data_IF_108163025622
#
_entry.id   IF_108163025622
#
_cell.length_a   1.000
_cell.length_b   1.000
_cell.length_c   1.000
_cell.angle_alpha   90.00
_cell.angle_beta   90.00
_cell.angle_gamma   90.00
#
_symmetry.space_group_name_H-M   'P 1'
#
loop_
_entity.id
_entity.type
_entity.pdbx_description
1 polymer ?
#
# COMPACT_ATOMS: atom_id res chain seq x y z
N UNK A 1 10.38 -34.82 18.20
CA UNK A 1 9.34 -34.39 18.26
C UNK A 1 8.92 -32.61 18.48
N UNK A 2 9.79 -32.42 19.26
CA UNK A 2 10.05 -31.17 19.71
C UNK A 2 10.68 -29.73 18.28
N UNK A 3 11.84 -30.45 17.66
CA UNK A 3 12.22 -29.32 16.83
C UNK A 3 11.02 -29.53 15.83
N UNK A 4 10.19 -30.18 15.53
CA UNK A 4 9.12 -30.37 14.38
C UNK A 4 8.12 -29.02 14.64
N UNK A 5 7.67 -29.20 16.12
CA UNK A 5 7.17 -27.78 16.47
C UNK A 5 7.31 -26.64 16.33
N UNK A 6 8.54 -26.20 16.61
CA UNK A 6 9.29 -25.25 16.46
C UNK A 6 9.40 -24.33 15.64
N UNK A 7 9.01 -25.45 13.98
CA UNK A 7 9.51 -25.02 13.15
C UNK A 7 8.32 -24.90 12.45
N UNK A 8 7.18 -25.68 12.87
CA UNK A 8 5.88 -25.02 12.60
C UNK A 8 5.52 -24.02 13.00
N UNK A 9 5.61 -23.74 14.32
CA UNK A 9 5.55 -22.19 14.88
C UNK A 9 5.66 -21.18 14.66
N UNK A 10 7.11 -21.16 13.84
CA UNK A 10 8.07 -20.23 13.01
C UNK A 10 7.67 -20.32 12.32
N UNK A 11 6.69 -20.88 11.64
CA UNK A 11 6.42 -21.05 9.95
C UNK A 11 5.40 -20.42 10.11
N UNK A 12 4.34 -20.53 10.53
CA UNK A 12 2.75 -19.64 10.87
C UNK A 12 3.09 -18.75 11.13
N UNK A 13 3.94 -17.74 12.17
CA UNK A 13 4.17 -17.01 11.95
C UNK A 13 4.58 -15.84 11.40
N UNK A 14 5.59 -16.24 10.10
CA UNK A 14 5.95 -15.82 9.11
C UNK A 14 4.82 -15.30 8.28
N UNK A 15 3.72 -17.06 8.06
CA UNK A 15 2.92 -16.81 7.01
C UNK A 15 1.74 -15.60 7.45
N UNK A 16 1.43 -15.49 8.71
CA UNK A 16 0.41 -14.22 9.42
C UNK A 16 1.09 -12.59 9.02
N UNK A 17 2.19 -12.97 9.57
CA UNK A 17 2.80 -11.59 9.05
C UNK A 17 2.76 -11.33 6.98
N UNK A 18 2.97 -12.32 6.60
CA UNK A 18 2.62 -12.07 4.23
C UNK A 18 1.13 -11.76 4.74
N UNK A 19 0.59 -12.85 5.26
CA UNK A 19 -1.24 -12.32 4.99
C UNK A 19 -1.81 -10.68 5.57
N UNK A 20 -0.80 -10.44 6.45
CA UNK A 20 -1.16 -8.75 6.76
C UNK A 20 -0.92 -8.27 5.92
N UNK A 21 0.65 -8.67 5.21
CA UNK A 21 1.37 -7.30 4.28
C UNK A 21 0.13 -7.75 3.28
N UNK A 22 -0.35 -8.89 2.28
CA UNK A 22 -0.91 -8.95 1.58
C UNK A 22 -2.05 -8.42 1.66
N UNK A 23 -3.06 -8.20 2.85
CA UNK A 23 -4.12 -7.64 3.09
C UNK A 23 -4.43 -6.01 2.96
N UNK A 24 -2.98 -5.85 3.80
CA UNK A 24 -2.43 -4.24 3.08
C UNK A 24 -2.49 -3.52 1.99
N UNK A 25 -1.63 -4.16 1.49
CA UNK A 25 -1.06 -3.84 0.05
C UNK A 25 -2.75 -4.28 -1.25
N UNK A 26 -3.78 -5.16 -0.83
CA UNK A 26 -4.81 -5.22 -1.45
C UNK A 26 -5.73 -4.28 -1.29
N UNK A 27 -5.86 -3.43 -0.09
CA UNK A 27 -6.49 -2.78 0.83
C UNK A 27 -5.97 -1.21 -0.02
N UNK A 28 -4.73 -1.36 -0.53
CA UNK A 28 -4.16 0.01 -1.18
C UNK A 28 -4.20 -0.13 -2.22
N UNK A 29 -4.67 -1.37 -3.29
CA UNK A 29 -5.42 -1.63 -4.35
C UNK A 29 -6.50 -1.01 -4.89
N UNK A 30 -7.22 -1.50 -4.04
CA UNK A 30 -8.77 -0.91 -3.60
C UNK A 30 -8.98 0.31 -3.41
N UNK A 31 -8.14 1.23 -2.50
CA UNK A 31 -8.20 2.94 -2.36
C UNK A 31 -8.10 3.21 -3.93
N UNK A 32 -6.72 3.13 -4.61
CA UNK A 32 -6.19 3.25 -5.67
C UNK A 32 -7.66 3.39 -6.82
N UNK A 33 -8.10 2.57 -6.74
CA UNK A 33 -9.18 2.31 -7.77
C UNK A 33 -10.14 3.30 -7.46
N UNK A 34 -10.48 3.52 -6.59
CA UNK A 34 -11.23 4.64 -6.16
C UNK A 34 -10.92 5.88 -6.53
N UNK A 35 -9.92 6.08 -6.20
CA UNK A 35 -9.17 7.31 -6.59
C UNK A 35 -9.55 7.65 -8.14
N UNK A 36 -8.90 6.77 -8.73
CA UNK A 36 -8.70 6.24 -10.25
C UNK A 36 -10.16 6.56 -10.49
N UNK A 37 -11.38 6.01 -10.65
CA UNK A 37 -12.56 6.33 -10.87
C UNK A 37 -12.95 7.72 -10.26
N UNK A 38 -12.92 8.28 -9.17
CA UNK A 38 -12.93 9.66 -9.23
C UNK A 38 -12.49 11.24 -9.83
N UNK A 39 -11.38 10.74 -9.93
CA UNK A 39 -10.32 11.53 -11.02
C UNK A 39 -11.23 11.44 -12.31
N UNK A 40 -11.46 10.26 -12.75
CA UNK A 40 -11.60 9.74 -14.19
C UNK A 40 -13.09 10.43 -14.66
N UNK A 41 -13.91 10.31 -13.44
CA UNK A 41 -15.51 11.05 -13.81
C UNK A 41 -15.46 12.51 -13.49
N UNK A 42 -14.39 12.97 -13.17
CA UNK A 42 -14.38 14.50 -13.28
C UNK A 42 -13.97 15.37 -14.21
N UNK A 43 -13.28 14.36 -15.48
CA UNK A 43 -12.74 15.00 -16.68
C UNK A 43 -11.50 15.70 -17.05
N UNK A 44 -11.68 16.67 -16.55
CA UNK A 44 -10.81 18.25 -16.68
C UNK A 44 -9.88 18.32 -15.59
N UNK A 45 -10.40 17.82 -14.41
CA UNK A 45 -9.61 18.16 -13.25
C UNK A 45 -8.19 17.04 -12.32
N UNK A 46 -8.24 16.19 -13.92
CA UNK A 46 -7.07 15.22 -13.73
C UNK A 46 -5.75 15.79 -13.20
N UNK A 47 -4.82 16.59 -13.58
CA UNK A 47 -3.78 17.60 -13.12
C UNK A 47 -3.60 17.92 -11.83
N UNK A 48 -4.80 18.43 -11.17
CA UNK A 48 -5.39 19.06 -9.90
C UNK A 48 -5.27 17.40 -9.06
N UNK A 49 -6.06 16.70 -9.39
CA UNK A 49 -5.93 15.82 -8.70
C UNK A 49 -5.07 15.01 -8.53
N UNK A 50 -3.65 14.98 -9.90
CA UNK A 50 -2.49 13.86 -9.00
C UNK A 50 -1.77 14.68 -8.66
N UNK A 51 -1.86 16.34 -8.80
CA UNK A 51 -1.08 16.53 -7.87
C UNK A 51 -1.55 16.98 -6.06
N UNK A 52 -2.72 16.39 -6.10
CA UNK A 52 -2.61 16.26 -4.58
C UNK A 52 -2.59 14.71 -4.13
N UNK A 53 -2.51 13.77 -4.87
CA UNK A 53 -2.35 12.51 -4.74
C UNK A 53 -0.90 12.45 -4.40
N UNK A 54 -0.11 13.22 -4.95
CA UNK A 54 1.80 13.15 -4.94
C UNK A 54 2.12 14.16 -3.70
N UNK A 55 1.47 14.97 -3.37
CA UNK A 55 1.51 15.66 -2.70
C UNK A 55 1.37 15.00 -0.97
N UNK A 56 -0.21 14.53 -0.97
CA UNK A 56 -0.38 13.60 -0.02
C UNK A 56 0.82 12.12 0.31
N UNK A 57 0.93 11.85 -1.06
CA UNK A 57 2.21 10.41 -0.96
C UNK A 57 3.38 10.61 -0.43
N UNK A 58 4.06 12.45 -0.57
CA UNK A 58 4.81 12.96 -0.03
C UNK A 58 5.14 13.16 1.85
N UNK A 59 3.55 13.92 1.95
CA UNK A 59 3.40 13.65 3.36
C UNK A 59 3.79 12.63 4.24
N UNK A 60 2.76 11.52 3.29
CA UNK A 60 2.95 10.52 3.89
C UNK A 60 4.80 10.12 3.98
N UNK A 61 5.15 10.10 3.19
CA UNK A 61 6.60 9.63 2.77
C UNK A 61 7.40 10.06 4.47
N UNK A 62 7.20 11.32 4.41
CA UNK A 62 7.98 12.40 5.27
C UNK A 62 7.26 11.83 7.18
N UNK A 63 6.05 11.69 6.91
CA UNK A 63 5.92 11.00 8.50
C UNK A 63 6.51 9.40 8.91
N UNK A 64 7.04 8.57 7.56
CA UNK A 64 7.11 7.33 7.91
C UNK A 64 8.68 7.47 7.95
N UNK A 65 9.39 8.60 7.34
CA UNK A 65 10.67 8.51 7.65
C UNK A 65 11.18 9.38 8.61
N UNK A 66 10.38 10.35 8.92
CA UNK A 66 10.82 11.33 10.21
C UNK A 66 10.60 10.22 11.30
N UNK A 67 10.48 8.86 11.49
CA UNK A 67 9.91 7.77 12.53
C UNK A 67 10.82 7.10 12.61
N UNK A 68 12.23 7.42 12.73
CA UNK A 68 13.79 6.66 12.82
C UNK A 68 13.68 5.74 13.47
N UNK A 69 13.36 4.69 12.30
CA UNK A 69 13.96 2.92 13.64
C UNK A 69 12.62 2.52 14.57
N UNK A 70 11.39 2.60 14.48
CA UNK A 70 10.26 1.81 14.90
C UNK A 70 10.08 0.87 14.09
N UNK A 71 10.32 -0.16 14.79
CA UNK A 71 10.08 -1.87 14.18
C UNK A 71 8.06 -2.06 14.04
N UNK A 72 7.88 -0.82 13.92
CA UNK A 72 6.09 -1.31 14.33
C UNK A 72 5.35 -2.19 13.10
N UNK A 73 4.66 -3.60 13.58
CA UNK A 73 4.23 -4.22 12.38
C UNK A 73 2.93 -3.01 11.71
N UNK A 74 2.67 -1.75 12.39
CA UNK A 74 1.47 -0.58 11.94
C UNK A 74 2.56 -0.15 10.73
N UNK A 75 3.17 0.43 10.95
CA UNK A 75 3.94 1.24 9.79
C UNK A 75 4.78 0.52 8.57
N UNK A 76 4.63 -0.87 8.88
CA UNK A 76 4.93 -1.91 7.65
C UNK A 76 3.81 -2.04 7.02
N UNK A 77 2.35 -2.18 7.92
CA UNK A 77 1.28 -2.21 7.58
C UNK A 77 0.63 -1.09 6.16
N UNK A 78 0.68 0.18 6.67
CA UNK A 78 0.79 1.55 5.92
C UNK A 78 1.58 1.70 5.05
N UNK A 79 2.92 0.73 5.18
CA UNK A 79 3.61 1.20 3.94
C UNK A 79 3.32 0.37 2.81
N UNK A 80 2.93 -1.45 3.33
CA UNK A 80 2.13 -2.01 2.23
C UNK A 80 1.05 -1.73 1.56
N UNK A 81 -0.06 -0.36 2.15
CA UNK A 81 -1.17 0.57 1.45
C UNK A 81 -0.50 1.03 0.76
N UNK A 82 0.83 1.52 1.27
CA UNK A 82 1.14 2.92 0.64
C UNK A 82 0.95 2.46 -0.89
N UNK A 83 2.37 1.49 -1.03
CA UNK A 83 2.96 0.70 -2.20
C UNK A 83 1.69 0.07 -3.31
N UNK A 84 0.63 -0.32 -2.88
CA UNK A 84 -0.61 -0.88 -3.07
C UNK A 84 -1.30 0.27 -3.93
N UNK A 85 -1.55 1.68 -3.33
CA UNK A 85 -2.10 2.58 -4.19
C UNK A 85 -1.15 3.22 -5.13
N UNK A 86 -0.02 3.79 -5.07
CA UNK A 86 0.84 3.57 -5.94
C UNK A 86 1.12 2.83 -6.88
N UNK A 87 0.56 1.54 -6.83
CA UNK A 87 0.69 0.39 -7.83
C UNK A 87 -0.19 0.27 -8.62
N UNK A 88 -1.47 0.27 -7.69
CA UNK A 88 -2.64 0.58 -8.46
C UNK A 88 -3.12 1.36 -9.31
N UNK A 89 -2.19 2.88 -9.26
CA UNK A 89 -2.72 3.96 -9.72
C UNK A 89 -1.92 3.75 -11.00
N UNK A 90 -0.89 3.31 -11.34
CA UNK A 90 0.13 3.14 -12.46
C UNK A 90 -0.29 2.19 -13.09
N UNK A 91 -1.14 0.71 -12.96
CA UNK A 91 -1.64 0.19 -13.36
C UNK A 91 -3.14 0.14 -14.13
N UNK A 92 -3.58 1.40 -14.07
CA UNK A 92 -5.22 2.08 -14.17
C UNK A 92 -4.14 3.27 -15.07
N UNK A 93 -3.27 3.74 -14.69
CA UNK A 93 -2.99 5.12 -16.16
C UNK A 93 -2.39 3.83 -17.00
N UNK A 94 -1.82 2.84 -17.10
CA UNK A 94 -1.08 1.86 -18.23
C UNK A 94 -2.57 1.38 -19.15
N UNK A 95 -3.62 1.09 -18.24
CA UNK A 95 -5.02 0.19 -18.58
C UNK A 95 -5.21 1.37 -19.58
N UNK A 96 -5.07 2.74 -19.58
CA UNK A 96 -5.84 3.78 -20.46
C UNK A 96 -4.64 4.75 -21.47
N UNK A 97 -3.42 4.66 -21.17
CA UNK A 97 -2.84 4.36 -21.92
C UNK A 97 -1.88 3.79 -23.50
N UNK A 98 -2.69 2.71 -23.35
CA UNK A 98 -2.93 1.83 -24.52
C UNK A 98 -3.66 1.68 -25.29
#
# INVERSE_FOLDING_TARGET
MLIKEIFHSKYNTKLDTLSLRLISLYLGFFISTILSTITAQTGDWNIIASSIIVTANEVLSRFIYNRNNSKSWIINAINSVKIGIIYGLFVDAFKLGS
#
